data_IF_674959241913
#
_entry.id   IF_674959241913
#
_cell.length_a   1.000
_cell.length_b   1.000
_cell.length_c   1.000
_cell.angle_alpha   90.00
_cell.angle_beta   90.00
_cell.angle_gamma   90.00
#
_symmetry.space_group_name_H-M   'P 1'
#
loop_
_entity.id
_entity.type
_entity.pdbx_description
1 polymer ?
#
# COMPACT_ATOMS: atom_id res chain seq x y z
N UNK A 1 13.19 4.76 16.54
CA UNK A 1 12.85 5.65 15.53
C UNK A 1 11.97 5.25 14.13
N UNK A 2 10.49 5.18 13.81
CA UNK A 2 9.66 5.07 13.03
C UNK A 2 10.27 5.73 11.13
N UNK A 3 9.91 4.73 10.12
CA UNK A 3 10.01 5.02 8.95
C UNK A 3 8.83 5.15 8.22
N UNK A 4 8.65 5.82 8.11
CA UNK A 4 7.54 6.26 7.23
C UNK A 4 7.12 6.07 5.99
N UNK A 5 6.89 5.13 5.02
CA UNK A 5 6.66 4.80 3.41
C UNK A 5 5.73 5.63 2.65
N UNK A 6 5.93 5.83 1.66
CA UNK A 6 4.52 6.52 0.71
C UNK A 6 4.28 6.18 -0.54
N UNK A 7 3.63 5.90 -1.43
CA UNK A 7 3.43 5.29 -2.79
C UNK A 7 3.48 4.02 -3.07
N UNK A 8 2.15 3.47 -3.33
CA UNK A 8 2.12 2.32 -4.13
C UNK A 8 1.78 0.63 -2.60
N UNK A 9 0.54 0.45 -3.20
CA UNK A 9 -0.51 -0.16 -2.63
C UNK A 9 0.14 -1.91 -2.19
N UNK A 10 0.14 -2.73 -3.21
CA UNK A 10 0.70 -4.02 -2.61
C UNK A 10 2.17 -4.13 -3.13
N UNK A 11 2.88 -3.55 -3.71
CA UNK A 11 4.87 -3.17 -3.84
C UNK A 11 4.99 -3.05 -2.46
N UNK A 12 4.68 -2.26 -1.73
CA UNK A 12 5.21 -1.98 -0.24
C UNK A 12 5.66 -3.41 1.04
N UNK A 13 4.40 -4.15 0.99
CA UNK A 13 3.99 -5.47 1.57
C UNK A 13 5.91 -6.09 1.02
N UNK A 14 5.43 -6.24 -0.58
CA UNK A 14 6.74 -7.60 -0.91
C UNK A 14 7.79 -6.88 -0.89
N UNK A 15 8.20 -4.97 -0.72
CA UNK A 15 9.38 -4.90 -0.58
C UNK A 15 9.97 -5.10 0.97
N UNK A 16 8.79 -4.49 2.01
CA UNK A 16 8.60 -4.64 3.74
C UNK A 16 9.43 -6.59 3.57
N UNK A 17 8.61 -7.30 3.18
CA UNK A 17 8.95 -8.52 3.38
C UNK A 17 10.43 -9.20 3.36
N UNK A 18 10.28 -8.32 2.03
CA UNK A 18 12.25 -8.73 1.85
C UNK A 18 13.29 -8.26 2.68
N UNK A 19 13.15 -6.67 2.91
CA UNK A 19 13.39 -5.89 3.79
C UNK A 19 13.51 -6.79 5.03
N UNK A 20 12.52 -7.22 5.54
CA UNK A 20 12.66 -7.93 7.22
C UNK A 20 13.79 -9.36 7.10
N UNK A 21 13.42 -10.12 6.01
CA UNK A 21 14.36 -11.42 5.09
C UNK A 21 15.91 -11.16 5.45
N UNK A 22 16.33 -9.75 5.54
CA UNK A 22 17.81 -8.70 5.97
C UNK A 22 17.82 -8.07 6.98
N UNK A 23 16.95 -8.80 7.77
CA UNK A 23 17.14 -8.29 9.17
C UNK A 23 16.54 -6.89 9.57
N UNK A 24 15.62 -5.71 8.63
CA UNK A 24 15.28 -5.20 9.10
C UNK A 24 13.82 -4.87 10.13
N UNK A 25 13.77 -4.56 11.11
CA UNK A 25 12.97 -4.16 11.99
C UNK A 25 11.59 -3.95 11.00
N UNK A 26 10.42 -4.31 11.36
CA UNK A 26 9.30 -4.15 10.29
C UNK A 26 7.96 -4.29 10.92
N UNK A 27 6.59 -3.39 10.93
CA UNK A 27 5.57 -3.66 11.62
C UNK A 27 4.63 -3.46 10.22
N UNK A 28 4.22 -4.49 9.56
CA UNK A 28 3.32 -4.75 8.83
C UNK A 28 2.37 -4.64 8.94
N UNK A 29 1.32 -3.60 9.09
CA UNK A 29 0.36 -3.46 9.53
C UNK A 29 -1.18 -3.76 8.63
N UNK A 30 -0.90 -3.58 7.11
CA UNK A 30 -1.59 -4.81 6.00
C UNK A 30 -1.52 -5.80 6.64
N UNK A 31 -0.53 -6.49 6.86
CA UNK A 31 -0.71 -8.04 6.85
C UNK A 31 -1.17 -8.57 8.45
N UNK A 32 -0.94 -7.36 9.39
CA UNK A 32 -1.50 -8.07 10.80
C UNK A 32 -2.68 -7.48 10.57
N UNK A 33 -3.39 -6.55 9.72
CA UNK A 33 -5.04 -6.58 9.58
C UNK A 33 -5.74 -7.87 8.19
N UNK A 34 -5.16 -8.54 7.84
CA UNK A 34 -5.45 -8.97 7.09
C UNK A 34 -6.19 -8.24 5.75
N UNK A 35 -5.60 -7.01 5.52
CA UNK A 35 -6.23 -6.31 4.67
C UNK A 35 -5.25 -5.53 3.97
N UNK A 36 -4.89 -5.20 2.42
CA UNK A 36 -4.01 -4.84 1.77
C UNK A 36 -4.30 -3.49 1.53
N UNK A 37 -5.48 -2.45 2.67
CA UNK A 37 -4.79 -0.96 2.54
C UNK A 37 -6.36 -0.30 1.79
N UNK A 38 -6.54 -0.68 0.40
CA UNK A 38 -6.88 -0.46 -0.83
C UNK A 38 -8.35 -0.50 -0.31
N UNK A 39 -9.07 0.05 -1.46
CA UNK A 39 -10.56 -0.67 -1.70
C UNK A 39 -10.74 -1.80 -2.38
N UNK A 40 -9.36 -2.54 -3.12
CA UNK A 40 -9.43 -3.79 -3.81
C UNK A 40 -9.00 -4.59 -2.95
N UNK A 41 -8.73 -4.41 -1.23
CA UNK A 41 -7.95 -4.67 -0.14
C UNK A 41 -7.85 -5.46 0.31
N UNK A 42 -9.65 -6.41 0.08
CA UNK A 42 -9.91 -7.41 1.06
C UNK A 42 -9.40 -8.56 0.26
N UNK A 43 -8.79 -9.51 1.01
CA UNK A 43 -8.02 -11.16 0.53
C UNK A 43 -8.93 -11.63 0.84
N UNK A 44 -9.21 -12.39 -0.55
CA UNK A 44 -10.60 -13.66 -0.55
C UNK A 44 -10.07 -14.70 0.31
N UNK A 45 -10.70 -14.81 0.88
CA UNK A 45 -11.35 -15.87 2.13
C UNK A 45 -10.51 -15.53 3.35
N UNK A 46 -10.18 -14.38 3.57
CA UNK A 46 -9.64 -13.69 4.79
C UNK A 46 -10.28 -12.60 5.25
N UNK A 47 -11.23 -13.29 6.75
CA UNK A 47 -11.86 -11.51 7.71
C UNK A 47 -10.64 -11.42 8.41
N UNK A 48 -10.88 -9.87 8.32
CA UNK A 48 -10.18 -8.60 9.04
C UNK A 48 -10.36 -9.15 10.50
N UNK A 49 -9.07 -9.00 11.37
CA UNK A 49 -9.22 -9.74 12.83
C UNK A 49 -10.51 -8.42 13.31
N UNK A 50 -10.72 -8.06 14.30
CA UNK A 50 -11.26 -7.33 15.57
C UNK A 50 -10.63 -6.08 15.34
N UNK A 51 -10.84 -4.95 16.36
CA UNK A 51 -10.33 -4.39 16.53
C UNK A 51 -8.71 -4.62 17.57
N UNK A 52 -9.71 -5.15 18.33
CA UNK A 52 -8.70 -5.14 19.94
C UNK A 52 -7.88 -6.48 19.53
N UNK A 53 -7.97 -7.79 18.63
CA UNK A 53 -7.52 -8.42 17.56
C UNK A 53 -6.05 -7.71 17.07
N UNK A 54 -6.54 -6.64 16.23
CA UNK A 54 -5.69 -6.05 15.54
C UNK A 54 -3.99 -5.14 16.45
N UNK A 55 -4.68 -4.48 17.10
CA UNK A 55 -3.99 -3.77 18.11
C UNK A 55 -2.91 -4.82 18.78
N UNK A 56 -3.47 -6.39 19.48
CA UNK A 56 -2.38 -7.30 20.27
C UNK A 56 -1.78 -7.70 19.35
N UNK A 57 -2.34 -7.94 17.68
CA UNK A 57 -1.03 -8.35 17.21
C UNK A 57 0.16 -7.34 16.85
N UNK A 58 -0.43 -5.88 16.69
CA UNK A 58 0.37 -4.90 16.95
C UNK A 58 1.29 -4.87 18.27
N UNK A 59 0.84 -4.97 19.33
CA UNK A 59 1.53 -5.00 20.56
C UNK A 59 2.60 -6.36 20.59
N UNK A 60 2.21 -7.61 20.14
CA UNK A 60 2.91 -8.64 19.87
C UNK A 60 4.55 -8.29 19.07
N UNK A 61 4.11 -8.10 18.14
CA UNK A 61 5.07 -7.42 17.31
C UNK A 61 6.19 -6.73 17.62
N UNK A 62 5.53 -5.21 18.25
CA UNK A 62 6.10 -4.46 18.79
C UNK A 62 7.47 -4.77 20.36
N UNK A 63 6.58 -5.86 21.28
CA UNK A 63 7.31 -6.08 22.26
C UNK A 63 8.45 -6.97 21.83
N UNK A 64 8.69 -7.53 20.64
CA UNK A 64 10.02 -8.17 20.40
C UNK A 64 11.07 -7.42 19.29
N UNK A 65 10.83 -6.09 19.17
CA UNK A 65 11.80 -5.37 18.95
C UNK A 65 12.87 -4.66 19.79
N UNK A 66 14.14 -4.39 18.84
CA UNK A 66 14.71 -3.50 19.83
C UNK A 66 14.87 -2.19 19.36
N UNK A 67 14.80 -2.19 20.83
CA UNK A 67 14.40 -0.04 21.26
C UNK A 67 15.65 0.92 20.89
N UNK A 68 16.42 0.34 20.53
CA UNK A 68 17.97 0.35 19.58
C UNK A 68 18.03 0.64 18.07
N UNK A 69 17.36 -0.04 17.41
CA UNK A 69 17.06 0.15 16.28
C UNK A 69 16.06 0.44 15.46
N UNK A 70 16.17 1.00 13.90
CA UNK A 70 15.07 1.46 13.93
C UNK A 70 13.91 0.40 13.00
N UNK A 71 12.64 1.12 12.83
CA UNK A 71 11.64 0.17 12.72
C UNK A 71 10.90 1.14 11.47
N UNK A 72 10.62 0.10 10.61
CA UNK A 72 10.00 0.54 9.04
C UNK A 72 8.65 -0.03 9.12
N UNK A 73 8.14 1.13 8.95
CA UNK A 73 6.23 0.56 8.90
C UNK A 73 5.49 1.46 7.99
N UNK A 74 4.39 0.29 7.07
CA UNK A 74 3.86 1.42 6.08
C UNK A 74 3.22 2.13 6.47
N UNK A 75 2.46 3.21 5.78
CA UNK A 75 1.54 3.97 6.29
C UNK A 75 0.96 4.63 5.69
N UNK A 76 -0.65 4.28 4.63
CA UNK A 76 -1.09 5.61 4.13
C UNK A 76 -2.31 6.03 4.94
N UNK A 77 -2.95 5.90 5.72
CA UNK A 77 -3.64 5.99 6.36
C UNK A 77 -3.90 5.54 7.97
N UNK A 78 -4.58 6.37 9.10
CA UNK A 78 -4.41 5.20 10.19
C UNK A 78 -5.78 4.39 10.13
N UNK A 79 -6.38 4.26 8.99
CA UNK A 79 -7.67 3.12 8.96
C UNK A 79 -6.87 1.75 7.88
N UNK A 80 -6.81 0.45 8.34
CA UNK A 80 -6.34 -0.29 7.67
C UNK A 80 -7.76 -1.44 7.45
N UNK A 81 -8.35 -0.98 6.04
CA UNK A 81 -10.02 -1.32 6.14
C UNK A 81 -10.56 -0.84 7.11
N UNK A 82 -11.06 -1.88 7.84
CA UNK A 82 -12.34 -2.06 9.51
C UNK A 82 -11.59 -1.33 10.29
N UNK A 83 -10.07 -1.87 10.48
CA UNK A 83 -9.27 -1.65 11.79
C UNK A 83 -8.45 -0.24 11.69
N UNK A 84 -8.59 0.46 12.86
CA UNK A 84 -7.33 1.58 12.71
C UNK A 84 -6.37 1.49 13.72
N UNK A 85 -5.46 2.06 13.31
CA UNK A 85 -3.88 2.30 14.06
C UNK A 85 -3.81 2.70 15.26
N UNK A 86 -3.51 2.30 15.96
CA UNK A 86 -3.54 3.18 17.52
C UNK A 86 -2.81 4.44 17.81
N UNK A 87 -3.94 5.45 18.07
CA UNK A 87 -3.24 6.53 17.97
C UNK A 87 -2.23 7.20 18.37
N UNK A 88 -1.49 6.52 19.55
CA UNK A 88 -0.25 6.49 19.87
C UNK A 88 1.07 6.51 19.08
N UNK A 89 0.35 5.38 18.28
CA UNK A 89 1.38 4.84 17.17
C UNK A 89 1.57 5.45 15.93
N UNK A 90 0.28 5.88 15.86
CA UNK A 90 -0.12 6.60 14.35
C UNK A 90 0.62 8.39 14.41
N UNK A 91 0.35 8.81 15.40
CA UNK A 91 0.85 10.11 16.02
C UNK A 91 2.73 10.12 16.32
N UNK A 92 2.88 9.09 16.31
CA UNK A 92 4.37 8.53 16.51
C UNK A 92 5.23 8.23 14.70
N UNK A 93 4.31 7.92 13.72
CA UNK A 93 4.49 7.34 12.79
C UNK A 93 4.12 8.37 11.90
N UNK A 94 3.19 9.77 11.92
CA UNK A 94 3.48 10.87 11.59
C UNK A 94 4.64 12.11 12.06
N UNK A 95 4.79 11.50 13.13
CA UNK A 95 6.30 12.41 13.07
C UNK A 95 7.53 12.27 13.07
N UNK A 96 7.38 10.53 12.28
CA UNK A 96 8.66 10.26 11.90
C UNK A 96 9.04 10.68 10.28
N UNK A 97 10.20 9.99 9.78
CA UNK A 97 10.43 10.31 8.67
C UNK A 97 10.14 9.30 7.83
N UNK A 98 9.79 9.68 6.20
CA UNK A 98 9.61 8.66 5.19
C UNK A 98 10.83 8.30 4.16
N UNK A 99 10.80 7.35 4.14
CA UNK A 99 10.72 6.73 2.67
C UNK A 99 10.04 6.54 1.54
N UNK A 100 10.70 7.48 0.59
CA UNK A 100 9.36 7.79 -0.97
C UNK A 100 10.14 6.46 -1.85
N UNK A 101 9.20 5.31 -2.07
CA UNK A 101 9.82 4.43 -3.85
C UNK A 101 8.79 5.09 -5.04
N UNK A 102 9.61 5.27 -5.74
CA UNK A 102 8.77 5.89 -6.61
C UNK A 102 9.14 4.40 -8.16
N UNK A 103 8.32 4.24 -9.17
CA UNK A 103 8.25 3.66 -10.46
C UNK A 103 7.36 3.93 -11.57
N UNK A 104 7.89 4.01 -12.94
CA UNK A 104 7.01 4.51 -14.02
C UNK A 104 5.60 3.98 -13.66
N UNK A 105 4.81 4.67 -14.02
CA UNK A 105 3.20 4.15 -14.41
C UNK A 105 3.02 2.30 -15.14
N UNK A 106 3.35 2.23 -16.23
CA UNK A 106 4.09 1.04 -16.98
C UNK A 106 4.44 0.08 -15.79
N UNK A 107 5.28 -0.05 -15.00
CA UNK A 107 5.95 -0.58 -14.11
C UNK A 107 4.98 -1.08 -13.13
N UNK A 108 3.79 -0.52 -12.71
CA UNK A 108 3.08 0.27 -11.62
C UNK A 108 1.69 -1.04 -12.08
N UNK A 109 1.56 -0.56 -13.89
CA UNK A 109 0.21 -1.14 -14.19
C UNK A 109 0.92 -2.79 -14.24
N UNK A 110 1.75 -3.35 -14.65
CA UNK A 110 2.53 -4.26 -14.95
C UNK A 110 2.08 -5.38 -13.64
N UNK A 111 2.79 -4.42 -12.69
CA UNK A 111 2.71 -5.45 -11.36
C UNK A 111 1.62 -5.61 -10.83
N UNK A 112 0.36 -4.25 -11.25
CA UNK A 112 -0.68 -4.41 -10.38
C UNK A 112 -1.60 -5.72 -11.32
N UNK A 113 -1.28 -5.58 -12.68
CA UNK A 113 -2.36 -7.09 -13.55
C UNK A 113 -1.39 -7.83 -12.94
N UNK A 114 0.08 -8.65 -12.79
CA UNK A 114 0.09 -9.57 -12.02
C UNK A 114 -0.88 -10.13 -10.53
N UNK A 115 -0.40 -9.45 -9.58
CA UNK A 115 -1.48 -9.24 -8.37
C UNK A 115 -2.53 -9.39 -8.28
N UNK A 116 -3.29 -8.75 -9.32
CA UNK A 116 -5.05 -8.71 -8.90
C UNK A 116 -5.51 -9.87 -10.30
N UNK A 117 -4.17 -11.13 -10.92
CA UNK A 117 -5.10 -11.92 -11.56
C UNK A 117 -6.70 -12.39 -11.35
N UNK A 118 -6.97 -12.56 -10.27
CA UNK A 118 -7.89 -13.00 -9.43
C UNK A 118 -9.25 -12.50 -10.13
N UNK A 119 -9.07 -10.80 -9.95
CA UNK A 119 -10.20 -9.53 -10.77
C UNK A 119 -10.45 -9.62 -11.80
N UNK A 120 -9.55 -9.87 -12.95
CA UNK A 120 -9.34 -9.91 -14.23
C UNK A 120 -10.12 -11.22 -14.38
N UNK A 121 -9.80 -12.11 -13.64
CA UNK A 121 -10.83 -13.57 -14.30
C UNK A 121 -12.47 -13.48 -13.90
N UNK A 122 -12.72 -12.68 -12.95
CA UNK A 122 -14.40 -12.23 -12.08
C UNK A 122 -14.03 -11.08 -11.95
N UNK A 123 -14.36 -10.25 -13.34
CA UNK A 123 -14.84 -8.36 -13.27
C UNK A 123 -15.89 -8.24 -12.81
N UNK A 124 -17.14 -9.00 -12.40
CA UNK A 124 -18.21 -8.52 -11.78
C UNK A 124 -18.33 -8.54 -10.22
N UNK A 125 -16.87 -8.77 -9.64
CA UNK A 125 -16.41 -8.22 -8.31
C UNK A 125 -16.10 -7.11 -8.08
N UNK A 126 -15.76 -6.20 -9.57
CA UNK A 126 -15.09 -4.93 -9.41
C UNK A 126 -16.91 -3.98 -9.49
N UNK A 127 -17.78 -4.33 -9.75
CA UNK A 127 -18.93 -3.60 -9.82
C UNK A 127 -19.60 -2.33 -8.48
N UNK A 128 -19.61 -3.66 -7.38
CA UNK A 128 -19.60 -2.96 -5.97
C UNK A 128 -18.63 -1.75 -5.61
N UNK A 129 -17.36 -2.07 -6.19
CA UNK A 129 -16.37 -0.92 -6.02
C UNK A 129 -16.42 -0.07 -7.00
N UNK A 130 -16.33 -0.08 -8.35
CA UNK A 130 -16.97 0.73 -8.85
C UNK A 130 -17.79 1.55 -8.87
N UNK A 131 -19.07 1.51 -7.75
CA UNK A 131 -20.05 2.44 -7.54
C UNK A 131 -19.95 3.21 -6.65
N UNK A 132 -18.72 2.26 -5.02
CA UNK A 132 -18.84 2.94 -4.21
C UNK A 132 -17.99 4.54 -4.53
N UNK A 133 -16.39 3.85 -5.58
CA UNK A 133 -15.77 4.73 -6.20
C UNK A 133 -15.84 5.87 -6.63
N UNK A 134 -17.61 6.29 -7.51
CA UNK A 134 -17.99 6.84 -8.41
C UNK A 134 -18.41 8.65 -7.39
N UNK A 135 -18.60 8.62 -6.41
CA UNK A 135 -18.32 9.30 -5.13
C UNK A 135 -17.50 10.49 -5.39
N UNK A 136 -16.10 9.92 -5.85
CA UNK A 136 -14.56 10.34 -5.44
C UNK A 136 -14.42 10.86 -6.48
N UNK A 137 -14.26 10.03 -7.46
CA UNK A 137 -14.08 10.20 -9.11
C UNK A 137 -14.67 10.91 -9.81
N UNK A 138 -15.70 10.59 -10.54
CA UNK A 138 -17.15 11.05 -11.09
C UNK A 138 -17.37 10.22 -12.10
N UNK A 139 -18.78 10.08 -12.55
CA UNK A 139 -19.82 8.99 -13.06
C UNK A 139 -18.98 9.09 -14.33
N UNK A 140 -18.34 9.89 -14.63
CA UNK A 140 -17.29 9.77 -16.49
C UNK A 140 -16.09 9.04 -16.19
N UNK A 141 -15.61 8.96 -15.16
CA UNK A 141 -14.27 8.12 -15.02
C UNK A 141 -14.86 6.60 -14.90
N UNK A 142 -15.67 6.37 -14.26
CA UNK A 142 -16.61 5.09 -13.92
C UNK A 142 -17.10 4.92 -15.39
N UNK A 143 -17.81 5.29 -15.80
CA UNK A 143 -17.99 4.77 -17.34
C UNK A 143 -17.13 4.22 -18.30
N UNK A 144 -15.72 5.43 -18.10
CA UNK A 144 -14.67 4.74 -19.34
C UNK A 144 -14.05 3.48 -18.34
N UNK A 145 -14.11 3.23 -16.91
CA UNK A 145 -13.55 2.04 -16.56
C UNK A 145 -14.26 0.97 -17.15
N UNK A 146 -15.59 1.00 -16.61
CA UNK A 146 -16.48 -0.32 -17.39
C UNK A 146 -16.62 -0.51 -18.58
N UNK A 147 -15.95 0.89 -19.78
CA UNK A 147 -15.67 0.20 -20.98
C UNK A 147 -14.44 -0.73 -21.49
N UNK A 148 -13.61 0.09 -20.40
CA UNK A 148 -12.28 -0.73 -20.68
C UNK A 148 -12.12 -2.32 -19.96
N UNK A 149 -12.86 -2.60 -18.86
CA UNK A 149 -13.04 -3.78 -18.29
C UNK A 149 -13.99 -4.26 -19.76
N UNK A 150 -15.28 -3.78 -20.06
CA UNK A 150 -16.25 -5.00 -21.46
C UNK A 150 -14.89 -4.90 -22.43
N UNK A 151 -14.10 -4.15 -22.68
CA UNK A 151 -13.35 -4.25 -23.97
C UNK A 151 -12.09 -5.18 -23.52
N UNK A 152 -12.01 -5.23 -22.33
CA UNK A 152 -10.96 -6.12 -22.10
C UNK A 152 -9.37 -5.57 -21.92
N UNK A 153 -9.99 -4.19 -22.00
CA UNK A 153 -8.79 -3.20 -22.19
C UNK A 153 -8.03 -2.83 -20.42
N UNK A 154 -7.42 -4.62 -20.04
CA UNK A 154 -6.90 -4.31 -18.12
C UNK A 154 -6.04 -3.44 -18.26
N UNK A 155 -5.29 -2.68 -18.84
CA UNK A 155 -3.59 -1.90 -18.86
C UNK A 155 -4.27 -0.33 -18.62
N UNK A 156 -5.03 0.13 -19.78
CA UNK A 156 -5.85 1.15 -19.74
C UNK A 156 -6.66 1.40 -18.43
N UNK A 157 -7.60 0.06 -18.29
CA UNK A 157 -8.08 0.46 -17.09
C UNK A 157 -7.34 0.28 -16.04
N UNK A 158 -5.96 -0.32 -15.49
CA UNK A 158 -5.54 -0.05 -14.37
C UNK A 158 -4.77 1.46 -14.44
N UNK A 159 -4.27 1.40 -15.53
CA UNK A 159 -3.64 2.84 -15.35
C UNK A 159 -4.18 4.18 -15.09
N UNK A 160 -5.69 4.08 -15.88
CA UNK A 160 -6.38 5.13 -15.34
C UNK A 160 -7.16 5.27 -13.99
N UNK A 161 -7.31 4.12 -13.34
CA UNK A 161 -7.75 4.11 -11.81
C UNK A 161 -6.33 4.69 -11.67
N UNK A 162 -4.99 4.36 -11.37
CA UNK A 162 -3.63 4.95 -11.09
C UNK A 162 -4.04 6.62 -11.23
N UNK A 163 -4.48 6.97 -12.09
CA UNK A 163 -4.18 8.42 -12.26
C UNK A 163 -5.65 9.21 -12.22
N UNK A 164 -6.71 8.70 -12.21
CA UNK A 164 -7.92 9.33 -11.73
C UNK A 164 -7.94 9.25 -10.38
N UNK A 165 -7.37 7.83 -9.45
CA UNK A 165 -7.62 7.80 -8.04
C UNK A 165 -7.05 7.95 -7.24
N UNK A 166 -5.75 6.94 -7.58
CA UNK A 166 -4.75 6.58 -5.97
C UNK A 166 -3.72 7.61 -6.13
N UNK A 167 -3.02 7.80 -7.25
CA UNK A 167 -2.15 9.17 -7.57
C UNK A 167 -2.30 10.46 -6.67
N UNK A 168 -3.47 11.58 -6.71
CA UNK A 168 -4.45 12.38 -6.77
C UNK A 168 -4.62 12.16 -5.13
N UNK A 169 -5.11 10.77 -4.32
CA UNK A 169 -5.51 10.76 -3.47
C UNK A 169 -3.88 10.56 -2.09
N UNK A 170 -2.87 10.04 -3.13
CA UNK A 170 -1.47 10.09 -2.49
C UNK A 170 -1.15 10.71 -2.39
N UNK A 171 -1.58 12.21 -3.09
CA UNK A 171 -0.39 13.66 -3.19
C UNK A 171 -1.30 14.31 -2.13
N UNK A 172 -2.76 13.96 -2.23
CA UNK A 172 -3.22 15.25 -1.07
C UNK A 172 -3.14 14.61 0.51
N UNK A 173 -2.77 13.57 0.37
CA UNK A 173 -2.76 12.78 1.91
C UNK A 173 -0.96 13.04 2.54
N UNK A 174 -0.19 13.26 1.37
CA UNK A 174 1.21 13.93 1.16
C UNK A 174 1.31 15.03 1.80
N UNK A 175 0.43 16.05 1.16
CA UNK A 175 0.29 17.44 1.20
C UNK A 175 -0.36 17.92 2.81
N UNK A 176 -1.49 17.40 3.38
CA UNK A 176 -1.85 17.36 4.77
C UNK A 176 -1.09 16.62 6.27
N UNK A 177 0.27 16.18 5.80
CA UNK A 177 0.63 15.58 6.73
C UNK A 177 2.67 15.43 6.92
N UNK A 178 2.66 16.84 6.07
CA UNK A 178 3.94 17.71 6.13
C UNK A 178 5.01 16.73 6.20
N UNK A 179 5.31 15.63 5.08
CA UNK A 179 6.53 14.45 5.45
C UNK A 179 7.58 14.90 5.59
N UNK A 180 8.91 14.64 6.41
CA UNK A 180 10.30 14.89 6.37
C UNK A 180 10.70 13.50 5.63
N UNK A 181 10.73 13.57 4.31
CA UNK A 181 11.06 12.70 3.50
C UNK A 181 13.07 12.55 3.58
N UNK A 182 13.22 11.63 4.12
CA UNK A 182 14.41 10.95 4.21
C UNK A 182 15.20 10.77 3.46
N UNK A 183 14.51 9.64 1.96
CA UNK A 183 15.13 9.85 0.79
C UNK A 183 13.89 9.23 -0.56
N UNK A 184 14.17 9.68 -1.54
CA UNK A 184 13.47 8.99 -2.35
C UNK A 184 14.45 7.68 -3.43
N UNK A 185 13.68 6.39 -3.13
CA UNK A 185 13.97 5.46 -3.42
C UNK A 185 13.36 5.12 -5.36
N UNK A 186 14.34 5.32 -6.43
CA UNK A 186 13.15 5.16 -7.88
C UNK A 186 14.31 3.55 -8.55
N UNK A 187 13.06 3.17 -8.83
CA UNK A 187 13.30 1.89 -9.75
C UNK A 187 12.03 2.07 -11.19
N UNK A 188 12.93 1.55 -11.70
CA UNK A 188 11.98 1.42 -13.28
C UNK A 188 11.57 0.16 -13.34
N UNK A 189 11.54 -0.95 -12.48
CA UNK A 189 10.69 -2.31 -12.33
C UNK A 189 10.24 -2.16 -11.07
N UNK A 190 9.46 -3.48 -11.16
CA UNK A 190 8.90 -3.81 -9.65
C UNK A 190 8.47 -5.49 -9.78
N UNK A 191 9.42 -5.88 -10.38
CA UNK A 191 9.95 -7.74 -10.73
C UNK A 191 10.69 -7.59 -9.12
N UNK A 192 10.70 -9.22 -9.12
CA UNK A 192 11.77 -9.77 -7.79
C UNK A 192 12.96 -9.54 -7.68
N UNK A 193 13.68 -8.92 -8.89
CA UNK A 193 14.78 -8.42 -8.70
C UNK A 193 15.07 -6.96 -8.22
N UNK A 194 13.95 -6.26 -8.77
CA UNK A 194 14.32 -4.78 -8.43
C UNK A 194 13.59 -4.35 -6.90
N UNK A 195 12.61 -5.16 -6.96
CA UNK A 195 12.08 -5.57 -5.07
C UNK A 195 13.38 -5.92 -4.10
N UNK A 196 14.06 -6.94 -4.45
CA UNK A 196 15.12 -7.43 -4.06
C UNK A 196 16.38 -5.64 -3.85
N UNK A 197 16.44 -5.45 -4.57
CA UNK A 197 17.46 -4.41 -4.92
C UNK A 197 17.04 -3.01 -3.53
N UNK A 198 15.76 -2.96 -3.75
CA UNK A 198 15.23 -1.88 -3.01
C UNK A 198 14.77 -2.25 -1.49
N UNK A 199 14.36 -3.49 -1.51
CA UNK A 199 15.13 -4.13 0.31
C UNK A 199 16.22 -4.01 0.42
N UNK A 200 17.48 -4.16 -0.23
CA UNK A 200 19.30 -4.09 0.64
C UNK A 200 19.31 -2.39 0.39
N UNK A 201 18.32 -1.61 0.07
CA UNK A 201 18.73 -0.39 -0.25
C UNK A 201 17.88 0.26 0.98
N UNK A 202 16.82 -0.08 1.62
CA UNK A 202 15.74 0.31 2.31
C UNK A 202 16.49 -0.59 3.85
N UNK A 203 17.51 -1.51 3.89
CA UNK A 203 17.93 -2.04 4.69
C UNK A 203 19.24 -1.58 5.12
N UNK A 204 20.09 -0.89 4.34
CA UNK A 204 21.72 0.05 4.44
C UNK A 204 20.84 1.54 5.05
N UNK A 205 19.62 1.95 5.19
CA UNK A 205 19.34 3.24 5.44
C UNK A 205 18.83 3.07 7.14
N UNK A 206 18.56 1.89 7.59
CA UNK A 206 17.67 1.95 8.57
C UNK A 206 18.75 0.66 9.06
#
# INVERSE_FOLDING_TARGET
>A
RYIRRQRQMCIRDRILRAAAKLGTQVIDLEGLAAHRGSLLGSEPGFNQPSQRKFESRIFDVMRHLDPMRRVVIEAESNNVGACHVPTELWRSMVRSQSIQITAPLSARVEFLLSDYKHLIAEPERLNPLLDWVAARVGKDAVLRWRKAIADGDWTGFVASVLEDHYDPAYDRSAAKHGHRDLCLLKTQSLDAIAVARLAEKLAAIV
#
